data_IF_798642667530
#
_entry.id   IF_798642667530
#
_cell.length_a   1.000
_cell.length_b   1.000
_cell.length_c   1.000
_cell.angle_alpha   90.00
_cell.angle_beta   90.00
_cell.angle_gamma   90.00
#
_symmetry.space_group_name_H-M   'P 1'
#
loop_
_entity.id
_entity.type
_entity.pdbx_description
1 polymer ?
#
# COMPACT_ATOMS: atom_id res chain seq x y z
N UNK A 1 27.65 21.46 -6.68
CA UNK A 1 26.70 21.40 -7.30
C UNK A 1 25.78 19.86 -6.42
N UNK A 2 24.59 20.41 -5.91
CA UNK A 2 24.22 19.45 -4.86
C UNK A 2 23.33 18.46 -6.12
N UNK A 3 24.19 17.31 -6.49
CA UNK A 3 23.83 15.72 -6.95
C UNK A 3 22.30 15.38 -6.67
N UNK A 4 21.39 16.29 -6.78
CA UNK A 4 19.80 15.64 -6.77
C UNK A 4 19.42 14.25 -7.22
N UNK A 5 20.32 13.46 -7.77
CA UNK A 5 20.05 12.37 -8.36
C UNK A 5 20.72 11.03 -7.81
N UNK A 6 20.20 10.69 -6.62
CA UNK A 6 20.50 9.90 -5.73
C UNK A 6 18.44 9.30 -5.20
N UNK A 7 18.08 9.28 -6.37
CA UNK A 7 16.59 8.35 -6.49
C UNK A 7 17.26 6.61 -6.10
N UNK A 8 17.01 6.75 -4.70
CA UNK A 8 17.38 5.60 -4.49
C UNK A 8 16.57 4.78 -4.91
N UNK A 9 16.95 3.57 -5.63
CA UNK A 9 15.75 2.51 -6.47
C UNK A 9 14.74 1.93 -5.59
N UNK A 10 13.83 2.33 -4.38
CA UNK A 10 13.44 2.41 -3.41
C UNK A 10 11.91 1.37 -4.20
N UNK A 11 11.84 0.29 -3.90
CA UNK A 11 10.29 -0.43 -4.42
C UNK A 11 9.56 -0.91 -3.07
N UNK A 12 8.52 -0.02 -3.14
CA UNK A 12 7.61 -0.37 -1.62
C UNK A 12 7.11 -1.91 -1.87
N UNK A 13 6.75 -1.76 -0.62
CA UNK A 13 5.83 -3.24 -0.70
C UNK A 13 4.95 -3.75 0.71
N UNK A 14 3.54 -3.69 0.32
CA UNK A 14 2.70 -3.56 1.12
C UNK A 14 2.39 -5.44 1.50
N UNK A 15 2.03 -5.73 2.62
CA UNK A 15 2.01 -7.02 2.94
C UNK A 15 0.72 -6.79 4.23
N UNK A 16 -0.21 -8.16 4.90
CA UNK A 16 -1.23 -7.84 5.81
C UNK A 16 -2.79 -8.01 4.69
N UNK A 17 -3.51 -8.15 5.99
CA UNK A 17 -5.00 -8.28 5.77
C UNK A 17 -5.15 -7.50 4.97
N UNK A 18 -6.04 -7.76 3.61
CA UNK A 18 -6.04 -6.14 2.66
C UNK A 18 -5.43 -6.50 1.85
N UNK A 19 -4.19 -6.83 1.59
CA UNK A 19 -3.24 -6.95 0.47
C UNK A 19 -2.72 -7.81 0.24
N UNK A 20 -2.17 -8.74 0.82
CA UNK A 20 -1.93 -9.96 0.32
C UNK A 20 -2.15 -11.52 1.07
N UNK A 21 -3.09 -10.98 1.75
CA UNK A 21 -3.56 -11.73 2.89
C UNK A 21 -5.15 -11.99 2.99
N UNK A 22 -6.25 -12.27 2.96
CA UNK A 22 -7.56 -12.38 3.06
C UNK A 22 -8.40 -11.87 3.93
N UNK A 23 -9.21 -10.34 3.68
CA UNK A 23 -9.58 -10.52 1.81
C UNK A 23 -8.83 -9.68 0.96
N UNK A 24 -8.04 -10.44 0.36
CA UNK A 24 -6.96 -9.49 -0.42
C UNK A 24 -7.56 -8.27 -1.51
N UNK A 25 -6.27 -7.98 -1.81
CA UNK A 25 -6.57 -6.56 -2.59
C UNK A 25 -7.93 -5.57 -2.15
N UNK A 26 -8.02 -5.59 -1.06
CA UNK A 26 -8.60 -3.74 -0.55
C UNK A 26 -7.88 -2.68 -0.68
N UNK A 27 -6.54 -2.86 -0.34
CA UNK A 27 -5.50 -2.45 -0.16
C UNK A 27 -4.58 -3.02 -1.80
N UNK A 28 -4.05 -1.66 -2.22
CA UNK A 28 -2.93 -1.51 -3.42
C UNK A 28 -1.84 -0.41 -2.87
N UNK A 29 -0.47 -0.91 -3.06
CA UNK A 29 0.55 -0.03 -3.44
C UNK A 29 1.32 0.51 -4.25
N UNK A 30 1.70 1.43 -4.88
CA UNK A 30 2.53 2.25 -6.26
C UNK A 30 4.08 1.75 -5.52
N UNK A 31 4.59 0.65 -6.11
CA UNK A 31 5.49 0.41 -5.99
C UNK A 31 7.08 1.04 -6.19
N UNK A 32 6.57 2.43 -7.15
CA UNK A 32 7.65 3.44 -7.19
C UNK A 32 7.65 4.80 -5.99
N UNK A 33 6.23 5.11 -5.86
CA UNK A 33 5.51 6.12 -5.13
C UNK A 33 5.91 5.81 -3.66
N UNK A 34 5.14 4.78 -3.15
CA UNK A 34 4.50 4.38 -2.03
C UNK A 34 3.47 4.51 -1.74
N UNK A 35 2.95 5.13 -2.90
CA UNK A 35 1.04 5.44 -2.19
C UNK A 35 0.74 4.49 -2.37
N UNK A 36 -0.64 4.35 -1.47
CA UNK A 36 -1.38 3.52 -0.95
C UNK A 36 -2.73 3.45 -1.51
N UNK A 37 -3.97 3.02 -2.34
CA UNK A 37 -5.16 2.90 -2.63
C UNK A 37 -6.06 2.09 -2.05
N UNK A 38 -7.23 2.29 -2.15
CA UNK A 38 -8.13 1.41 -1.84
C UNK A 38 -8.88 0.74 -2.80
N UNK A 39 -9.34 -0.40 -3.36
CA UNK A 39 -9.38 -0.51 -4.48
C UNK A 39 -11.27 -0.50 -4.63
N UNK A 40 -12.21 -0.63 -3.06
CA UNK A 40 -13.68 -0.94 -2.77
C UNK A 40 -13.89 -0.21 -1.67
N UNK A 41 -15.18 -0.29 -1.38
CA UNK A 41 -15.73 0.40 -0.12
C UNK A 41 -15.61 -0.52 0.77
N UNK A 42 -15.17 0.64 2.13
CA UNK A 42 -14.44 -0.04 3.29
C UNK A 42 -15.97 -0.23 4.38
N UNK A 43 -16.45 -1.41 4.62
CA UNK A 43 -17.52 -1.60 5.94
C UNK A 43 -17.00 -1.98 6.93
N UNK A 44 -17.02 -0.22 7.99
CA UNK A 44 -16.16 -0.84 9.17
C UNK A 44 -17.27 -1.69 10.54
N UNK A 45 -18.27 -2.24 10.45
CA UNK A 45 -19.23 -3.42 11.16
C UNK A 45 -18.53 -4.61 10.38
N UNK A 46 -18.21 -4.92 9.31
CA UNK A 46 -17.42 -5.88 8.93
C UNK A 46 -15.96 -5.90 8.63
N UNK A 47 -15.18 -5.33 9.21
CA UNK A 47 -13.40 -5.12 9.41
C UNK A 47 -13.41 -3.63 10.03
N UNK A 48 -13.62 -3.28 11.62
CA UNK A 48 -13.20 -1.99 11.89
C UNK A 48 -11.85 -2.08 11.87
N UNK A 49 -10.56 -2.44 11.60
CA UNK A 49 -9.20 -2.21 11.59
C UNK A 49 -8.72 -3.14 10.77
N UNK A 50 -7.77 -2.85 10.45
CA UNK A 50 -6.39 -3.40 9.16
C UNK A 50 -5.20 -3.03 10.39
N UNK A 51 -4.02 -3.96 10.62
CA UNK A 51 -3.36 -4.16 11.00
C UNK A 51 -1.87 -4.49 10.14
#
# INVERSE_FOLDING_TARGET
VISSDMKEDHIFRLTGRGADQDPKGVFSINRLTGEVAVSRALDREAIAYYH
#
